data_IF_536518994462
#
_entry.id   IF_536518994462
#
_cell.length_a   1.000
_cell.length_b   1.000
_cell.length_c   1.000
_cell.angle_alpha   90.00
_cell.angle_beta   90.00
_cell.angle_gamma   90.00
#
_symmetry.space_group_name_H-M   'P 1'
#
loop_
_entity.id
_entity.type
_entity.pdbx_description
1 polymer ?
#
# COMPACT_ATOMS: atom_id res chain seq x y z
N UNK A 1 -25.11 -33.25 36.09
CA UNK A 1 -24.48 -32.03 35.94
C UNK A 1 -22.84 -32.66 35.25
N UNK A 2 -22.59 -32.81 34.16
CA UNK A 2 -21.32 -32.97 33.80
C UNK A 2 -20.73 -31.62 32.89
N UNK A 3 -20.47 -30.82 33.10
CA UNK A 3 -19.67 -29.86 32.03
C UNK A 3 -19.08 -30.24 31.22
N UNK A 4 -18.99 -30.06 29.45
CA UNK A 4 -18.20 -30.55 29.10
C UNK A 4 -17.49 -29.31 28.80
N UNK A 5 -15.82 -29.45 29.57
CA UNK A 5 -15.12 -28.68 29.49
C UNK A 5 -14.40 -28.11 27.81
N UNK A 6 -15.05 -27.59 26.98
CA UNK A 6 -14.13 -27.62 25.58
C UNK A 6 -13.13 -26.86 25.76
N UNK A 7 -11.45 -27.62 24.89
CA UNK A 7 -10.45 -27.37 25.08
C UNK A 7 -10.29 -26.06 24.20
N UNK A 8 -10.04 -24.54 25.24
CA UNK A 8 -10.23 -23.62 24.45
C UNK A 8 -9.11 -23.42 23.20
N UNK A 9 -9.73 -23.21 21.85
CA UNK A 9 -8.44 -23.45 20.99
C UNK A 9 -7.31 -22.38 21.03
N UNK A 10 -6.67 -22.96 21.64
CA UNK A 10 -5.07 -22.29 21.86
C UNK A 10 -4.69 -21.50 20.53
N UNK A 11 -5.00 -20.08 20.70
CA UNK A 11 -4.94 -19.29 19.46
C UNK A 11 -3.44 -19.12 18.93
N UNK A 12 -3.22 -20.19 17.84
CA UNK A 12 -2.10 -19.99 17.15
C UNK A 12 -1.88 -18.55 16.87
N UNK A 13 -0.87 -17.85 17.06
CA UNK A 13 -0.30 -16.78 17.14
C UNK A 13 -0.39 -16.87 15.41
N UNK A 14 -1.48 -16.09 14.87
CA UNK A 14 -1.46 -15.69 13.09
C UNK A 14 -0.31 -15.14 13.20
N UNK A 15 0.74 -16.02 11.89
CA UNK A 15 2.02 -15.47 11.69
C UNK A 15 1.17 -13.98 11.04
N UNK A 16 2.05 -12.88 11.55
CA UNK A 16 2.10 -11.44 11.34
C UNK A 16 0.51 -10.92 10.13
N UNK A 17 -0.42 -11.05 10.46
CA UNK A 17 -1.76 -10.51 9.67
C UNK A 17 -0.85 -9.43 8.69
N UNK A 18 -0.88 -10.03 7.82
CA UNK A 18 -0.05 -8.86 6.05
C UNK A 18 0.50 -8.11 6.83
N UNK A 19 1.89 -7.80 6.59
CA UNK A 19 2.03 -6.26 6.34
C UNK A 19 1.94 -5.47 5.35
N UNK A 20 0.82 -4.75 5.72
CA UNK A 20 0.37 -4.06 4.08
C UNK A 20 0.96 -2.29 4.17
N UNK A 21 1.77 -2.60 3.00
CA UNK A 21 2.40 -1.52 2.40
C UNK A 21 1.07 -0.26 2.62
N UNK A 22 1.28 1.55 2.89
CA UNK A 22 0.15 2.18 2.52
C UNK A 22 1.19 2.69 1.89
N UNK A 23 0.71 3.38 0.83
CA UNK A 23 1.08 4.16 -0.32
C UNK A 23 1.77 5.78 -0.12
N UNK A 24 2.67 6.21 0.62
CA UNK A 24 2.61 7.60 1.29
C UNK A 24 3.55 8.32 0.26
N UNK A 25 3.88 7.92 -0.34
CA UNK A 25 4.57 8.78 -1.82
C UNK A 25 4.51 8.06 -3.40
N UNK A 26 4.40 9.25 -4.22
CA UNK A 26 3.99 8.91 -5.64
C UNK A 26 4.89 9.62 -6.57
N UNK A 27 5.61 8.88 -7.38
CA UNK A 27 5.82 9.70 -8.47
C UNK A 27 5.14 9.56 -9.77
N UNK A 28 5.02 11.06 -10.23
CA UNK A 28 4.47 10.89 -11.53
C UNK A 28 5.26 11.51 -12.68
N UNK A 29 4.71 11.23 -13.73
CA UNK A 29 5.19 11.69 -15.25
C UNK A 29 5.01 13.30 -14.79
N UNK A 30 5.86 14.03 -14.99
CA UNK A 30 5.95 15.57 -14.95
C UNK A 30 5.07 16.21 -15.65
N UNK A 31 5.38 15.66 -17.51
CA UNK A 31 4.58 15.89 -18.78
C UNK A 31 3.24 15.46 -18.35
N UNK A 32 2.86 14.38 -17.87
CA UNK A 32 1.56 13.19 -17.77
C UNK A 32 1.33 13.39 -16.50
N UNK A 33 0.64 14.07 -15.79
CA UNK A 33 1.01 14.38 -14.13
C UNK A 33 -0.41 13.23 -13.75
N UNK A 34 -1.01 12.90 -14.57
CA UNK A 34 -2.03 11.65 -14.38
C UNK A 34 -1.57 10.47 -14.59
N UNK A 35 -0.16 10.46 -14.87
CA UNK A 35 0.55 8.63 -15.11
C UNK A 35 1.27 8.75 -13.87
N UNK A 36 1.20 7.58 -13.35
CA UNK A 36 1.99 7.21 -11.61
C UNK A 36 3.32 6.17 -12.94
N UNK A 37 4.07 6.66 -12.50
CA UNK A 37 5.83 5.92 -12.74
C UNK A 37 5.88 5.29 -11.86
N UNK A 38 5.98 5.17 -9.95
CA UNK A 38 5.93 4.93 -9.47
C UNK A 38 5.84 5.09 -7.89
N UNK A 39 5.46 4.29 -6.73
CA UNK A 39 4.82 4.20 -5.50
C UNK A 39 5.96 3.92 -4.68
N UNK A 40 6.02 4.93 -3.45
CA UNK A 40 6.23 4.12 -1.84
C UNK A 40 5.38 4.04 -1.15
N UNK A 41 5.79 2.77 -0.89
CA UNK A 41 4.80 2.21 0.81
C UNK A 41 5.58 1.85 1.94
N UNK A 42 5.12 2.13 2.34
CA UNK A 42 5.35 2.11 4.19
C UNK A 42 5.05 0.99 4.71
N UNK A 43 5.58 0.00 5.11
CA UNK A 43 4.77 -1.10 5.93
C UNK A 43 4.67 -0.86 6.95
N UNK A 44 3.51 -1.18 7.28
CA UNK A 44 2.46 -0.56 9.24
C UNK A 44 3.72 -1.71 10.31
N UNK A 45 4.31 -2.88 9.95
CA UNK A 45 4.61 -3.15 10.95
C UNK A 45 6.06 -3.01 11.04
N UNK A 46 7.02 -2.76 9.94
CA UNK A 46 8.22 -2.62 9.98
C UNK A 46 8.91 -1.25 10.18
N UNK A 47 7.77 -0.16 9.28
CA UNK A 47 8.06 1.18 8.95
C UNK A 47 8.92 0.90 7.56
N UNK A 48 9.43 0.16 7.09
CA UNK A 48 10.16 0.06 6.10
C UNK A 48 9.14 0.60 5.16
N UNK A 49 9.96 1.61 3.77
CA UNK A 49 9.63 1.98 3.15
C UNK A 49 10.56 1.19 1.77
N UNK A 50 9.63 1.11 0.82
CA UNK A 50 9.70 0.13 -0.46
C UNK A 50 9.12 1.16 -1.55
N UNK A 51 10.38 1.13 -2.96
CA UNK A 51 9.62 1.92 -3.86
C UNK A 51 9.26 1.37 -5.33
N UNK A 52 8.57 0.86 -5.37
CA UNK A 52 7.52 -0.11 -6.73
C UNK A 52 7.80 0.96 -7.70
N UNK A 53 8.37 0.82 -9.25
CA UNK A 53 8.44 1.29 -10.20
C UNK A 53 7.21 0.47 -11.21
N UNK A 54 6.74 1.24 -11.85
CA UNK A 54 5.31 0.99 -13.42
C UNK A 54 5.86 1.35 -14.66
N UNK A 55 7.37 2.02 -14.74
CA UNK A 55 8.24 2.33 -15.94
C UNK A 55 8.34 1.00 -16.63
N UNK A 56 7.94 0.93 -17.99
CA UNK A 56 8.03 -0.49 -18.93
C UNK A 56 9.67 -1.09 -18.54
N UNK A 57 10.66 -0.67 -17.99
CA UNK A 57 12.15 -0.78 -17.86
C UNK A 57 12.61 -1.12 -16.72
N UNK A 58 11.06 -1.06 -15.06
CA UNK A 58 11.02 -1.58 -13.96
C UNK A 58 11.98 -0.42 -13.36
N UNK A 59 12.79 0.62 -13.82
CA UNK A 59 13.70 0.99 -13.25
C UNK A 59 12.98 2.39 -12.74
N UNK A 60 14.09 3.09 -11.77
CA UNK A 60 14.24 4.76 -11.17
C UNK A 60 13.55 5.42 -12.74
N UNK A 61 12.19 6.29 -12.76
CA UNK A 61 12.51 7.67 -13.47
C UNK A 61 13.42 8.88 -13.09
N UNK A 62 14.28 8.95 -13.91
CA UNK A 62 14.80 9.90 -13.38
C UNK A 62 14.41 11.80 -12.82
N UNK A 63 13.48 12.22 -13.62
CA UNK A 63 12.61 13.10 -14.17
C UNK A 63 10.90 13.01 -13.35
N UNK A 64 10.88 12.05 -12.40
CA UNK A 64 9.53 11.58 -11.51
C UNK A 64 9.57 13.02 -10.87
N UNK A 65 8.07 13.26 -10.97
CA UNK A 65 7.59 14.39 -9.76
C UNK A 65 7.00 13.63 -8.40
N UNK A 66 7.99 13.75 -7.48
CA UNK A 66 7.65 13.15 -6.15
C UNK A 66 6.22 13.93 -5.28
N UNK A 67 5.22 13.03 -5.48
CA UNK A 67 3.96 14.23 -4.22
C UNK A 67 3.50 13.04 -3.46
N UNK A 68 3.13 13.72 -2.62
CA UNK A 68 2.28 12.91 -0.82
C UNK A 68 0.89 12.39 -0.85
N UNK A 69 0.43 13.18 -2.01
CA UNK A 69 -0.96 13.33 -1.90
C UNK A 69 -1.73 13.01 -3.67
N UNK A 70 -2.41 12.37 -4.28
CA UNK A 70 -2.89 12.05 -5.42
C UNK A 70 -3.97 12.68 -5.52
N UNK A 71 -4.00 14.02 -6.62
CA UNK A 71 -4.85 14.73 -6.74
C UNK A 71 -6.30 14.51 -7.37
N UNK A 72 -6.07 13.75 -8.43
CA UNK A 72 -7.15 12.31 -9.30
C UNK A 72 -7.42 11.54 -8.38
N UNK A 73 -7.13 11.18 -7.50
CA UNK A 73 -7.63 9.65 -6.94
C UNK A 73 -8.75 9.88 -6.00
N UNK A 74 -8.86 10.89 -5.65
CA UNK A 74 -10.04 11.26 -4.46
C UNK A 74 -10.99 11.66 -5.64
N UNK A 75 -10.93 11.65 -6.69
CA UNK A 75 -12.51 12.13 -7.71
C UNK A 75 -13.09 10.94 -8.22
N UNK A 76 -12.01 9.37 -8.03
CA UNK A 76 -13.16 8.47 -8.30
C UNK A 76 -13.84 7.33 -7.19
N UNK A 77 -13.56 7.70 -6.09
CA UNK A 77 -14.18 7.43 -4.64
C UNK A 77 -15.88 8.22 -5.39
N UNK A 78 -16.22 9.05 -5.51
CA UNK A 78 -17.30 10.17 -5.90
C UNK A 78 -18.07 9.33 -6.69
N UNK A 79 -18.12 8.31 -6.87
CA UNK A 79 -19.07 8.46 -8.43
C UNK A 79 -20.18 6.77 -7.60
N UNK A 80 -19.50 6.56 -6.30
CA UNK A 80 -20.42 5.17 -6.19
C UNK A 80 -21.71 5.81 -5.30
N UNK A 81 -22.84 6.04 -5.36
CA UNK A 81 -23.54 6.67 -4.85
C UNK A 81 -24.88 6.38 -5.02
#
# INVERSE_FOLDING_TARGET
>A
MTSTETPALARATLPSEFDIGTPVEWMLDPDRRETILGVTYEFSQTGERKTVWYTPNKRRAKNALVVIELPFLQSRSRLGG
#
